data_IF_126255833648
#
_entry.id   IF_126255833648
#
_cell.length_a   1.000
_cell.length_b   1.000
_cell.length_c   1.000
_cell.angle_alpha   90.00
_cell.angle_beta   90.00
_cell.angle_gamma   90.00
#
_symmetry.space_group_name_H-M   'P 1'
#
loop_
_entity.id
_entity.type
_entity.pdbx_description
1 polymer ?
#
# COMPACT_ATOMS: atom_id res chain seq x y z
N UNK A 1 4.01 47.39 5.25
CA UNK A 1 5.43 46.14 5.35
C UNK A 1 5.41 44.92 5.68
N UNK A 2 5.73 44.46 4.52
CA UNK A 2 5.76 42.75 4.65
C UNK A 2 7.10 42.76 5.21
N UNK A 3 6.22 41.65 6.57
CA UNK A 3 6.81 40.67 7.35
C UNK A 3 7.34 39.85 6.84
N UNK A 4 8.28 39.47 6.79
CA UNK A 4 9.25 37.79 6.29
C UNK A 4 8.76 36.79 6.84
N UNK A 5 7.76 35.69 6.53
CA UNK A 5 8.26 34.58 7.69
C UNK A 5 8.77 33.81 6.79
N UNK A 6 10.04 34.32 7.12
CA UNK A 6 11.34 33.63 6.82
C UNK A 6 11.26 32.24 7.65
N UNK A 7 10.90 30.99 7.15
CA UNK A 7 10.97 30.07 8.23
C UNK A 7 12.16 29.06 8.99
N UNK A 8 12.86 28.67 9.99
CA UNK A 8 13.17 28.00 10.82
C UNK A 8 12.79 27.18 11.03
N UNK A 9 12.89 25.86 9.82
CA UNK A 9 12.55 24.47 9.99
C UNK A 9 13.36 23.98 10.67
N UNK A 10 13.22 23.70 12.32
CA UNK A 10 13.76 22.84 12.92
C UNK A 10 12.76 21.38 13.10
N UNK A 11 14.35 20.48 12.53
CA UNK A 11 13.88 19.41 11.90
C UNK A 11 14.07 18.34 13.62
N UNK A 12 13.45 18.98 14.37
CA UNK A 12 13.33 18.34 15.59
C UNK A 12 12.10 17.37 15.55
N UNK A 13 12.58 16.34 15.55
CA UNK A 13 11.94 14.56 15.34
C UNK A 13 10.70 14.91 16.64
N UNK A 14 10.44 15.63 17.70
CA UNK A 14 9.99 15.69 18.78
C UNK A 14 9.03 17.06 19.17
N UNK A 15 8.93 17.60 18.19
CA UNK A 15 8.35 18.96 18.02
C UNK A 15 6.83 18.47 17.31
N UNK A 16 5.58 17.93 18.11
CA UNK A 16 4.34 17.78 17.48
C UNK A 16 3.39 19.09 17.91
N UNK A 17 3.61 19.48 16.29
CA UNK A 17 2.13 20.88 16.72
C UNK A 17 0.80 20.28 16.54
N UNK A 18 -0.40 20.17 17.13
CA UNK A 18 -1.51 19.93 17.13
C UNK A 18 -2.23 20.97 16.38
N UNK A 19 -2.77 21.37 15.51
CA UNK A 19 -3.46 22.46 15.44
C UNK A 19 -5.18 22.27 16.57
N UNK A 20 -5.56 23.10 16.88
CA UNK A 20 -6.65 22.88 17.31
C UNK A 20 -7.73 22.66 16.88
N UNK A 21 -8.17 20.95 17.14
CA UNK A 21 -8.96 20.62 15.86
C UNK A 21 -8.79 19.59 15.12
N UNK A 22 -7.49 18.79 15.67
CA UNK A 22 -6.91 17.57 14.66
C UNK A 22 -7.26 16.31 15.36
N UNK A 23 -8.01 15.52 15.43
CA UNK A 23 -7.88 14.66 16.38
C UNK A 23 -7.40 13.61 15.70
N UNK A 24 -6.00 12.92 16.47
CA UNK A 24 -4.65 12.11 16.07
C UNK A 24 -5.45 11.21 15.27
N UNK A 25 -4.59 11.13 13.94
CA UNK A 25 -5.23 10.13 12.83
C UNK A 25 -3.94 9.36 13.52
N UNK A 26 -4.52 8.37 14.31
CA UNK A 26 -3.59 6.60 14.31
C UNK A 26 -3.41 6.54 12.97
N UNK A 27 -1.47 5.79 13.62
CA UNK A 27 -0.65 5.13 12.89
C UNK A 27 -1.85 4.40 11.88
N UNK A 28 -1.15 4.49 10.54
CA UNK A 28 -1.77 3.52 9.42
C UNK A 28 -2.34 2.23 9.91
N UNK A 29 -3.30 1.76 10.28
CA UNK A 29 -3.76 0.27 10.42
C UNK A 29 -3.95 0.69 11.62
N UNK A 30 -4.94 0.94 12.46
CA UNK A 30 -5.66 1.16 13.57
C UNK A 30 -6.64 -0.13 13.31
N UNK A 31 -6.66 -1.12 13.65
CA UNK A 31 -7.61 -2.36 13.96
C UNK A 31 -8.64 -1.54 14.38
N UNK A 32 -10.13 -0.87 14.02
CA UNK A 32 -11.05 -0.48 14.44
C UNK A 32 -11.62 -1.41 15.40
N UNK A 33 -11.93 -1.03 17.06
CA UNK A 33 -12.91 -1.31 17.20
C UNK A 33 -14.02 -0.25 16.73
N UNK A 34 -14.16 -0.82 15.59
CA UNK A 34 -15.36 -0.24 15.15
C UNK A 34 -16.93 -0.15 16.39
N UNK A 35 -16.77 0.72 16.65
CA UNK A 35 -18.00 1.54 16.68
C UNK A 35 -18.99 0.64 15.83
N UNK A 36 -20.11 -0.40 15.90
CA UNK A 36 -20.74 -0.46 15.01
C UNK A 36 -21.44 -0.04 13.82
N UNK A 37 -21.20 1.12 13.87
CA UNK A 37 -21.68 1.98 12.70
C UNK A 37 -20.60 2.45 12.31
N UNK A 38 -20.20 1.72 10.69
CA UNK A 38 -18.84 2.36 9.94
C UNK A 38 -19.49 3.94 9.59
N UNK A 39 -18.49 4.72 10.15
CA UNK A 39 -19.09 6.59 9.74
C UNK A 39 -19.76 7.01 8.30
N UNK A 40 -20.57 7.79 8.51
CA UNK A 40 -20.51 7.73 7.02
C UNK A 40 -20.06 8.92 6.59
N UNK A 41 -19.58 9.63 5.35
CA UNK A 41 -19.09 11.00 4.71
C UNK A 41 -20.60 11.70 4.40
N UNK A 42 -20.46 13.06 4.40
CA UNK A 42 -21.85 13.95 4.55
C UNK A 42 -22.62 13.44 3.70
N UNK A 43 -22.02 12.51 2.32
CA UNK A 43 -23.28 11.95 1.32
C UNK A 43 -23.54 10.83 1.75
N UNK A 44 -23.61 10.14 2.90
CA UNK A 44 -23.71 8.88 3.28
C UNK A 44 -22.95 7.88 3.00
N UNK A 45 -21.69 8.41 2.73
CA UNK A 45 -21.19 6.81 1.82
C UNK A 45 -19.93 5.96 3.40
N UNK A 46 -19.78 5.38 3.41
CA UNK A 46 -18.75 4.36 4.79
C UNK A 46 -17.63 5.00 4.39
N UNK A 47 -16.90 5.79 4.98
CA UNK A 47 -15.29 6.31 5.56
C UNK A 47 -14.41 5.13 5.36
N UNK A 48 -15.18 4.10 5.66
CA UNK A 48 -14.45 2.76 5.79
C UNK A 48 -14.34 1.86 5.22
N UNK A 49 -13.48 1.52 4.61
CA UNK A 49 -13.73 -0.07 3.25
C UNK A 49 -13.15 -0.87 3.97
N UNK A 50 -14.18 -2.32 3.59
CA UNK A 50 -13.38 -3.82 4.25
C UNK A 50 -11.96 -3.66 3.95
N UNK A 51 -10.95 -3.80 4.53
CA UNK A 51 -9.70 -4.32 4.14
C UNK A 51 -9.90 -5.36 3.01
N UNK A 52 -9.47 -5.70 2.57
CA UNK A 52 -9.15 -7.33 2.04
C UNK A 52 -8.45 -8.11 2.28
N UNK A 53 -8.87 -9.21 2.44
CA UNK A 53 -7.49 -10.64 2.61
C UNK A 53 -6.56 -10.39 1.66
N UNK A 54 -5.74 -10.05 2.52
CA UNK A 54 -4.25 -10.25 1.61
C UNK A 54 -3.47 -11.00 1.47
N UNK A 55 -3.81 -11.85 2.52
CA UNK A 55 -2.78 -12.93 2.68
C UNK A 55 -2.06 -13.85 1.44
N UNK A 56 -3.16 -14.13 0.63
CA UNK A 56 -3.23 -14.87 -0.33
C UNK A 56 -2.58 -13.85 -1.78
N UNK A 57 -2.74 -12.68 -1.32
CA UNK A 57 -1.55 -11.65 -2.60
C UNK A 57 -0.01 -11.59 -1.86
N UNK A 58 0.30 -11.63 -0.74
CA UNK A 58 1.38 -11.81 -0.41
C UNK A 58 2.20 -13.28 0.06
N UNK A 59 1.27 -14.47 -0.34
CA UNK A 59 1.59 -15.70 0.30
C UNK A 59 0.43 -16.42 -1.03
N UNK A 60 1.18 -16.69 -2.13
CA UNK A 60 0.13 -17.12 -3.46
C UNK A 60 0.44 -18.33 -3.93
N UNK A 61 -0.81 -19.79 -3.61
CA UNK A 61 -0.05 -20.81 -3.72
C UNK A 61 0.13 -21.01 -5.55
N UNK A 62 -0.80 -20.06 -6.09
CA UNK A 62 -0.06 -20.10 -7.95
C UNK A 62 -0.07 -18.89 -7.82
N UNK A 63 0.80 -18.20 -8.92
CA UNK A 63 0.61 -16.83 -9.88
C UNK A 63 0.42 -17.40 -11.17
N UNK A 64 -0.22 -16.59 -12.23
CA UNK A 64 -0.44 -16.32 -13.48
C UNK A 64 0.52 -14.82 -13.67
N UNK A 65 1.16 -15.50 -14.98
CA UNK A 65 2.02 -13.67 -14.83
C UNK A 65 1.53 -13.46 -16.89
N UNK A 66 0.79 -12.52 -16.69
CA UNK A 66 0.50 -11.87 -18.10
C UNK A 66 1.20 -11.15 -19.13
N UNK A 67 1.70 -11.57 -20.63
CA UNK A 67 2.59 -11.11 -20.93
C UNK A 67 3.94 -11.35 -20.89
N UNK A 68 4.46 -12.93 -20.25
CA UNK A 68 5.34 -13.64 -19.78
C UNK A 68 6.11 -13.42 -20.97
N UNK A 69 7.09 -13.68 -20.84
CA UNK A 69 8.15 -14.07 -22.10
C UNK A 69 9.60 -14.88 -21.40
N UNK A 70 10.57 -15.21 -22.13
CA UNK A 70 11.82 -16.12 -21.69
C UNK A 70 12.94 -15.46 -22.74
N UNK A 71 11.98 -14.73 -23.55
CA UNK A 71 12.83 -14.86 -25.49
C UNK A 71 13.83 -13.72 -25.05
N UNK A 72 15.22 -13.74 -25.48
CA UNK A 72 16.14 -12.45 -25.17
C UNK A 72 15.73 -11.40 -26.10
N UNK A 73 16.00 -10.23 -25.71
CA UNK A 73 15.79 -8.72 -26.09
C UNK A 73 14.11 -8.44 -25.75
N UNK A 74 13.43 -9.35 -25.70
CA UNK A 74 12.04 -8.98 -24.97
C UNK A 74 11.82 -8.27 -24.01
N UNK A 75 11.30 -7.02 -23.40
CA UNK A 75 11.17 -5.96 -22.39
C UNK A 75 10.74 -7.23 -21.05
N UNK A 76 9.87 -7.78 -21.06
CA UNK A 76 9.49 -8.60 -20.31
C UNK A 76 10.15 -10.11 -19.55
N UNK A 77 11.21 -10.25 -20.31
CA UNK A 77 12.32 -11.55 -20.18
C UNK A 77 12.85 -11.20 -18.80
N UNK A 78 13.28 -9.85 -18.22
CA UNK A 78 13.91 -9.63 -17.25
C UNK A 78 13.22 -9.84 -15.95
N UNK A 79 12.26 -9.49 -16.03
CA UNK A 79 10.81 -9.81 -14.74
C UNK A 79 10.06 -10.98 -14.55
N UNK A 80 10.04 -11.98 -16.27
CA UNK A 80 9.38 -13.08 -16.08
C UNK A 80 10.66 -14.28 -15.54
N UNK A 81 11.84 -14.12 -16.00
CA UNK A 81 12.90 -14.96 -15.05
C UNK A 81 13.29 -14.42 -13.83
N UNK A 82 12.41 -13.45 -12.93
CA UNK A 82 12.72 -12.91 -11.24
C UNK A 82 11.49 -13.28 -10.88
N UNK A 83 10.30 -13.50 -11.83
CA UNK A 83 9.46 -14.35 -11.00
C UNK A 83 9.21 -15.38 -10.84
N UNK A 84 9.71 -16.44 -11.85
CA UNK A 84 9.82 -17.61 -11.94
C UNK A 84 10.87 -17.83 -10.61
N UNK A 85 12.49 -17.16 -10.48
CA UNK A 85 13.33 -18.07 -9.18
C UNK A 85 12.23 -17.50 -8.11
N UNK A 86 11.66 -15.92 -7.85
CA UNK A 86 10.99 -15.89 -6.92
C UNK A 86 9.84 -16.57 -6.12
N UNK A 87 8.81 -17.56 -7.75
CA UNK A 87 7.77 -18.32 -7.24
C UNK A 87 8.46 -20.12 -6.57
N UNK A 88 10.02 -20.38 -7.38
CA UNK A 88 10.55 -21.65 -6.66
C UNK A 88 11.14 -21.42 -5.56
N UNK A 89 11.34 -20.36 -5.02
CA UNK A 89 11.56 -19.71 -3.83
C UNK A 89 10.51 -20.05 -2.57
N UNK A 90 9.20 -19.15 -3.09
CA UNK A 90 8.02 -19.30 -2.34
C UNK A 90 7.28 -20.96 -2.23
N UNK A 91 7.94 -21.49 -3.11
CA UNK A 91 7.06 -22.46 -3.39
C UNK A 91 5.50 -22.35 -4.08
N UNK A 92 5.76 -21.09 -4.66
CA UNK A 92 4.24 -21.24 -5.63
C UNK A 92 4.51 -21.65 -7.13
N UNK A 93 3.22 -21.87 -7.62
CA UNK A 93 3.39 -22.43 -8.84
C UNK A 93 3.24 -21.43 -9.78
N UNK A 94 3.94 -21.25 -10.91
CA UNK A 94 4.15 -19.74 -11.88
C UNK A 94 3.58 -19.98 -13.35
N UNK A 95 2.27 -19.70 -13.27
CA UNK A 95 1.64 -20.19 -15.04
C UNK A 95 1.91 -19.10 -15.60
N UNK A 96 3.05 -19.17 -17.31
CA UNK A 96 3.64 -18.05 -17.81
C UNK A 96 1.79 -18.14 -18.31
N UNK A 97 2.07 -16.70 -19.25
CA UNK A 97 0.27 -16.12 -20.32
C UNK A 97 1.59 -15.79 -21.17
N UNK A 98 1.26 -15.76 -22.46
CA UNK A 98 1.90 -14.92 -23.45
C UNK A 98 1.28 -14.43 -24.93
#
# INVERSE_FOLDING_TARGET
>A
MLGSTHGTLTTDFRARVVACGEEPHASVVSLPTATRQGGLDVSGRPLHLAVPDLDRFFRPRSVAVVGASDTEGRPNTGITRQLIAWAERVGARLHPVH
#
